data_IF_684452470442
#
_entry.id   IF_684452470442
#
_cell.length_a   1.000
_cell.length_b   1.000
_cell.length_c   1.000
_cell.angle_alpha   90.00
_cell.angle_beta   90.00
_cell.angle_gamma   90.00
#
_symmetry.space_group_name_H-M   'P 1'
#
loop_
_entity.id
_entity.type
_entity.pdbx_description
1 polymer ?
#
# COMPACT_ATOMS: atom_id res chain seq x y z
N UNK A 1 -1.28 14.49 -13.24
CA UNK A 1 -2.34 12.86 -13.67
C UNK A 1 -3.10 12.45 -12.53
N UNK A 2 -3.63 11.63 -12.42
CA UNK A 2 -4.06 11.36 -10.93
C UNK A 2 -3.38 9.88 -10.63
N UNK A 3 -3.00 10.03 -8.99
CA UNK A 3 -2.47 9.57 -8.84
C UNK A 3 -2.76 7.71 -8.68
N UNK A 4 -2.20 6.56 -9.13
CA UNK A 4 -2.82 5.46 -9.18
C UNK A 4 -2.96 5.07 -7.69
N UNK A 5 -4.28 4.81 -7.29
CA UNK A 5 -4.75 4.66 -5.96
C UNK A 5 -4.19 3.03 -5.70
N UNK A 6 -4.45 2.36 -6.92
CA UNK A 6 -3.56 0.99 -6.64
C UNK A 6 -3.06 0.13 -7.80
N UNK A 7 -1.89 -0.43 -7.67
CA UNK A 7 -1.52 -1.71 -8.63
C UNK A 7 -1.20 -2.73 -8.41
N UNK A 8 -0.55 -3.33 -9.76
CA UNK A 8 -1.03 -5.30 -9.92
C UNK A 8 0.05 -5.22 -9.32
N UNK A 9 0.38 -6.54 -8.70
CA UNK A 9 1.40 -7.21 -8.06
C UNK A 9 1.11 -8.75 -8.21
N UNK A 10 1.72 -9.27 -9.64
CA UNK A 10 1.96 -10.33 -9.87
C UNK A 10 2.93 -11.44 -9.11
N UNK A 11 2.83 -12.66 -8.23
CA UNK A 11 3.30 -13.01 -7.64
C UNK A 11 3.22 -14.34 -7.61
N UNK A 12 4.12 -15.50 -7.83
CA UNK A 12 4.36 -16.74 -7.62
C UNK A 12 4.37 -17.67 -6.45
N UNK A 13 3.76 -17.99 -5.49
CA UNK A 13 3.97 -18.99 -4.43
C UNK A 13 3.62 -20.35 -4.68
N UNK A 14 3.93 -21.45 -3.54
CA UNK A 14 3.21 -22.45 -3.47
C UNK A 14 1.92 -22.55 -3.19
N UNK A 15 0.96 -23.93 -4.45
CA UNK A 15 0.01 -23.79 -3.91
C UNK A 15 -0.61 -23.85 -2.26
N UNK A 16 0.39 -24.38 -1.66
CA UNK A 16 -0.50 -24.94 -0.32
C UNK A 16 0.19 -23.59 0.68
N UNK A 17 1.16 -23.04 0.14
CA UNK A 17 0.75 -20.82 0.77
C UNK A 17 -0.21 -20.59 0.69
N UNK A 18 -0.41 -20.91 -0.88
CA UNK A 18 -1.84 -19.62 -1.39
C UNK A 18 -3.49 -19.91 -0.33
N UNK A 19 -3.24 -21.35 -0.38
CA UNK A 19 -4.42 -22.10 0.32
C UNK A 19 -4.40 -21.41 2.15
N UNK A 20 -3.20 -21.84 2.38
CA UNK A 20 -2.69 -21.39 4.21
C UNK A 20 -3.19 -19.62 4.20
N UNK A 21 -2.88 -19.16 3.27
CA UNK A 21 -3.26 -17.47 3.25
C UNK A 21 -4.34 -17.22 3.01
N UNK A 22 -5.51 -18.15 2.29
CA UNK A 22 -6.89 -17.78 2.09
C UNK A 22 -7.48 -18.01 3.34
N UNK A 23 -7.25 -18.97 4.01
CA UNK A 23 -7.71 -19.24 5.26
C UNK A 23 -7.51 -18.44 5.93
N UNK A 24 -6.25 -17.78 6.25
CA UNK A 24 -5.59 -16.78 7.25
C UNK A 24 -6.90 -15.64 6.77
N UNK A 25 -7.05 -15.17 5.62
CA UNK A 25 -7.70 -13.94 5.43
C UNK A 25 -9.56 -14.01 5.29
N UNK A 26 -9.22 -15.57 5.59
CA UNK A 26 -11.28 -15.57 6.22
C UNK A 26 -11.21 -15.19 7.20
N UNK A 27 -10.40 -16.17 7.86
CA UNK A 27 -10.90 -15.55 9.84
C UNK A 27 -10.88 -13.82 10.05
N UNK A 28 -9.81 -13.63 9.51
CA UNK A 28 -9.26 -12.39 9.47
C UNK A 28 -10.66 -11.24 8.44
N UNK A 29 -11.38 -12.08 8.24
CA UNK A 29 -12.70 -11.48 7.48
C UNK A 29 -12.11 -10.57 5.98
N UNK A 30 -11.25 -10.85 5.68
CA UNK A 30 -10.68 -9.76 4.89
C UNK A 30 -10.08 -10.43 3.26
N UNK A 31 -10.07 -9.90 2.30
CA UNK A 31 -9.23 -10.21 0.93
C UNK A 31 -7.96 -10.74 1.17
N UNK A 32 -7.75 -11.45 0.10
CA UNK A 32 -6.15 -12.35 0.60
C UNK A 32 -5.10 -10.70 -0.46
N UNK A 33 -5.67 -10.13 -1.21
CA UNK A 33 -5.23 -8.79 -1.34
C UNK A 33 -4.83 -7.58 -0.16
N UNK A 34 -5.77 -7.72 0.94
CA UNK A 34 -5.47 -7.12 1.71
C UNK A 34 -4.97 -7.52 3.08
N UNK A 35 -4.67 -8.91 2.92
CA UNK A 35 -3.92 -9.59 3.94
C UNK A 35 -2.15 -9.95 3.69
N UNK A 36 -2.24 -9.84 2.45
CA UNK A 36 -0.64 -9.55 1.62
C UNK A 36 -0.40 -8.10 2.21
N UNK A 37 -1.12 -7.28 2.18
CA UNK A 37 -0.96 -5.54 2.44
C UNK A 37 -0.29 -5.60 3.70
N UNK A 38 -1.10 -5.90 4.50
CA UNK A 38 -0.65 -5.96 6.04
C UNK A 38 0.63 -6.90 6.15
N UNK A 39 0.95 -8.07 6.10
CA UNK A 39 2.06 -8.67 5.83
C UNK A 39 3.39 -8.37 5.41
N UNK A 40 2.67 -7.37 4.12
CA UNK A 40 3.91 -6.59 3.91
C UNK A 40 4.67 -5.31 4.49
N UNK A 41 3.72 -4.87 4.91
CA UNK A 41 3.65 -3.14 5.80
C UNK A 41 3.91 -3.78 7.18
N UNK A 42 3.97 -5.15 7.50
CA UNK A 42 4.85 -5.33 9.02
C UNK A 42 5.64 -5.94 8.44
N UNK A 43 6.25 -6.71 7.80
CA UNK A 43 7.38 -7.05 7.59
C UNK A 43 8.79 -5.45 6.82
N UNK A 44 7.74 -5.12 6.31
CA UNK A 44 8.52 -3.58 5.91
C UNK A 44 8.84 -2.96 7.41
N UNK A 45 7.95 -2.18 8.51
CA UNK A 45 8.59 -2.14 9.72
C UNK A 45 9.15 -2.56 10.50
N UNK A 46 9.10 -4.05 10.56
CA UNK A 46 10.16 -5.03 11.42
C UNK A 46 11.20 -4.75 10.46
N UNK A 47 12.03 -4.64 9.18
CA UNK A 47 13.15 -4.37 8.95
C UNK A 47 13.71 -2.66 8.50
N UNK A 48 12.35 -1.91 8.98
CA UNK A 48 12.97 -0.21 8.94
C UNK A 48 12.73 0.27 7.43
N UNK A 49 11.91 -0.30 6.88
CA UNK A 49 11.49 0.29 5.71
C UNK A 49 9.99 0.69 6.01
N UNK A 50 9.95 2.43 5.80
CA UNK A 50 9.01 2.86 5.83
C UNK A 50 7.95 2.91 4.69
N UNK A 51 6.65 2.82 5.16
CA UNK A 51 6.06 2.48 3.66
C UNK A 51 4.64 3.99 3.60
N UNK A 52 4.49 4.90 3.12
CA UNK A 52 3.81 6.03 3.11
C UNK A 52 2.57 5.22 2.90
N UNK A 53 1.63 5.96 4.14
CA UNK A 53 -0.23 6.16 3.69
C UNK A 53 -0.31 6.68 2.38
N UNK A 54 -0.99 5.93 1.79
CA UNK A 54 -1.91 6.37 0.54
C UNK A 54 -1.95 7.66 0.43
N UNK A 55 -3.04 8.12 1.55
CA UNK A 55 -3.93 9.48 2.12
C UNK A 55 -2.06 10.73 2.39
N UNK A 56 -0.87 10.09 2.80
CA UNK A 56 0.10 11.05 2.71
C UNK A 56 0.51 11.32 1.28
N UNK A 57 0.83 10.79 0.17
CA UNK A 57 1.16 10.50 -0.76
C UNK A 57 0.31 11.76 -1.70
N UNK A 58 -0.70 11.67 -1.25
CA UNK A 58 -1.78 12.76 -2.07
C UNK A 58 -1.88 14.09 -1.56
N UNK A 59 -1.69 14.54 -0.02
CA UNK A 59 -1.14 15.33 0.69
C UNK A 59 0.36 16.41 0.01
N UNK A 60 0.85 15.66 0.23
CA UNK A 60 2.33 15.86 -0.22
C UNK A 60 2.62 16.91 -2.08
N UNK A 61 1.95 16.41 -3.03
CA UNK A 61 1.73 16.55 -3.73
C UNK A 61 0.57 17.95 -4.01
N UNK A 62 -0.54 18.16 -3.03
CA UNK A 62 -1.34 19.16 -2.94
C UNK A 62 -0.37 20.66 -2.50
N UNK A 63 0.39 20.23 -1.56
CA UNK A 63 0.81 21.42 -0.75
C UNK A 63 2.32 21.94 -1.91
N UNK A 64 2.82 21.12 -2.24
CA UNK A 64 3.65 21.63 -3.58
C UNK A 64 3.28 22.14 -4.03
N UNK A 65 1.86 22.12 -5.20
CA UNK A 65 0.92 22.48 -6.18
C UNK A 65 0.55 24.08 -5.42
N UNK A 66 0.48 24.38 -4.20
CA UNK A 66 -0.17 25.43 -3.30
C UNK A 66 1.00 27.12 -3.39
N UNK A 67 2.44 25.98 -3.02
CA UNK A 67 3.35 26.86 -2.81
C UNK A 67 4.34 27.11 -4.15
N UNK A 68 3.60 26.62 -5.35
CA UNK A 68 4.14 27.54 -6.73
C UNK A 68 3.36 28.80 -7.47
N UNK A 69 1.74 28.43 -6.89
CA UNK A 69 0.96 29.76 -7.33
C UNK A 69 1.12 30.90 -6.06
N UNK A 70 1.75 30.93 -4.90
CA UNK A 70 1.94 31.84 -4.03
C UNK A 70 3.35 32.83 -4.05
N UNK A 71 4.09 32.22 -4.94
CA UNK A 71 5.63 32.87 -5.72
C UNK A 71 5.69 33.91 -6.54
N UNK A 72 4.28 34.21 -7.31
CA UNK A 72 3.83 34.80 -8.57
C UNK A 72 3.00 36.67 -7.46
N UNK A 73 4.38 37.09 -7.28
CA UNK A 73 4.15 38.51 -6.86
C UNK A 73 4.91 39.59 -7.48
#
# INVERSE_FOLDING_TARGET
MAPKKTALLNLRIDPFVKEALREAALRDQRSIANMLEVLIRRHCNDVGISIPEQGSLFKEMEEDEREDTSRID
#
